data_IF_666836448240
#
_entry.id   IF_666836448240
#
_cell.length_a   1.000
_cell.length_b   1.000
_cell.length_c   1.000
_cell.angle_alpha   90.00
_cell.angle_beta   90.00
_cell.angle_gamma   90.00
#
_symmetry.space_group_name_H-M   'P 1'
#
loop_
_entity.id
_entity.type
_entity.pdbx_description
1 polymer ?
#
# COMPACT_ATOMS: atom_id res chain seq x y z
N UNK A 1 5.75 0.15 -17.38
CA UNK A 1 6.37 0.37 -15.92
C UNK A 1 5.02 0.38 -15.31
N UNK A 2 5.11 -0.54 -13.81
CA UNK A 2 3.83 -0.49 -13.36
C UNK A 2 3.97 0.25 -11.73
N UNK A 3 2.89 0.93 -10.50
CA UNK A 3 2.89 1.49 -9.80
C UNK A 3 3.00 -0.09 -8.82
N UNK A 4 3.62 0.50 -7.38
CA UNK A 4 3.54 -0.29 -6.40
C UNK A 4 2.73 -0.82 -5.86
N UNK A 5 1.19 -0.98 -5.91
CA UNK A 5 0.29 -1.67 -5.38
C UNK A 5 0.09 -2.57 -6.43
N UNK A 6 0.07 -2.35 -7.36
CA UNK A 6 0.19 -3.44 -8.76
C UNK A 6 1.46 -4.50 -8.80
N UNK A 7 2.56 -3.83 -7.99
CA UNK A 7 3.46 -5.04 -8.08
C UNK A 7 3.04 -6.15 -6.87
N UNK A 8 2.57 -5.55 -5.16
CA UNK A 8 1.63 -6.22 -4.36
C UNK A 8 1.00 -7.19 -4.90
N UNK A 9 0.13 -6.65 -5.71
CA UNK A 9 -1.46 -7.45 -6.55
C UNK A 9 -0.73 -8.73 -6.93
N UNK A 10 0.14 -8.93 -8.11
CA UNK A 10 0.76 -9.50 -8.32
C UNK A 10 2.09 -10.43 -7.68
N UNK A 11 2.25 -10.10 -7.08
CA UNK A 11 3.05 -11.00 -5.84
C UNK A 11 2.10 -11.99 -5.07
N UNK A 12 1.20 -11.06 -4.56
CA UNK A 12 -0.03 -11.68 -3.50
C UNK A 12 -0.85 -13.14 -4.73
N UNK A 13 -0.92 -12.89 -5.81
CA UNK A 13 -1.50 -13.65 -6.87
C UNK A 13 0.07 -15.12 -7.13
N UNK A 14 0.57 -14.67 -7.30
CA UNK A 14 1.70 -15.34 -7.28
C UNK A 14 2.05 -16.41 -6.31
N UNK A 15 2.15 -15.89 -5.07
CA UNK A 15 1.90 -16.30 -3.91
C UNK A 15 0.58 -17.28 -3.50
N UNK A 16 -0.50 -17.32 -4.24
CA UNK A 16 -1.54 -18.00 -3.89
C UNK A 16 -1.58 -18.94 -5.36
N UNK A 17 -1.07 -19.15 -6.19
CA UNK A 17 -0.47 -19.98 -7.39
C UNK A 17 0.31 -20.92 -6.87
N UNK A 18 1.48 -20.47 -6.70
CA UNK A 18 2.35 -21.17 -5.91
C UNK A 18 1.98 -22.35 -4.61
N UNK A 19 1.41 -21.74 -3.67
CA UNK A 19 0.25 -22.41 -3.08
C UNK A 19 -0.37 -23.39 -3.61
N UNK A 20 -1.21 -23.09 -4.47
CA UNK A 20 -2.24 -23.93 -5.11
C UNK A 20 -1.44 -25.02 -5.79
N UNK A 21 -0.17 -25.05 -6.16
CA UNK A 21 0.68 -26.00 -6.87
C UNK A 21 0.78 -27.03 -6.03
N UNK A 22 1.49 -26.98 -4.93
CA UNK A 22 1.79 -27.14 -3.64
C UNK A 22 0.60 -28.05 -2.90
N UNK A 23 -0.53 -27.49 -2.71
CA UNK A 23 -1.91 -28.27 -1.84
C UNK A 23 -3.43 -28.38 -2.95
N UNK A 24 -3.11 -28.17 -3.63
CA UNK A 24 -4.40 -28.77 -4.98
C UNK A 24 -3.85 -29.95 -5.85
N UNK A 25 -4.56 -31.22 -5.57
CA UNK A 25 -3.82 -32.08 -6.41
C UNK A 25 -5.25 -32.17 -7.67
N UNK A 26 -6.31 -31.57 -8.11
CA UNK A 26 -7.38 -31.38 -9.39
C UNK A 26 -6.60 -30.77 -9.89
N UNK A 27 -6.03 -31.09 -11.39
CA UNK A 27 -5.73 -30.11 -12.51
C UNK A 27 -6.49 -29.42 -13.02
N UNK A 28 -7.58 -29.29 -13.24
CA UNK A 28 -9.16 -28.34 -13.62
C UNK A 28 -8.98 -27.03 -12.59
N UNK A 29 -9.45 -27.44 -11.48
CA UNK A 29 -9.22 -26.41 -10.28
C UNK A 29 -7.13 -25.76 -10.41
N UNK A 30 -6.24 -26.48 -10.95
CA UNK A 30 -5.13 -25.52 -11.01
C UNK A 30 -5.15 -24.85 -12.56
N UNK A 31 -5.91 -25.13 -13.36
CA UNK A 31 -5.94 -24.53 -14.77
C UNK A 31 -6.48 -23.36 -14.40
N UNK A 32 -8.12 -23.66 -13.79
CA UNK A 32 -8.76 -22.36 -13.34
C UNK A 32 -7.50 -21.40 -12.64
N UNK A 33 -7.31 -21.83 -11.58
CA UNK A 33 -6.24 -19.92 -10.76
C UNK A 33 -5.08 -20.08 -11.72
N UNK A 34 -4.47 -20.77 -12.39
CA UNK A 34 -3.41 -20.38 -13.61
C UNK A 34 -3.94 -19.04 -14.70
N UNK A 35 -5.33 -19.46 -14.74
CA UNK A 35 -6.19 -19.02 -16.00
C UNK A 35 -6.75 -17.26 -14.96
N UNK A 36 -7.03 -17.46 -14.18
CA UNK A 36 -7.86 -16.17 -12.98
C UNK A 36 -6.20 -15.44 -12.82
N UNK A 37 -5.29 -16.26 -12.61
CA UNK A 37 -4.15 -15.46 -12.02
C UNK A 37 -3.69 -14.44 -13.44
N UNK A 38 -3.51 -15.51 -14.46
CA UNK A 38 -2.42 -14.53 -15.83
C UNK A 38 -3.37 -13.75 -15.93
N UNK A 39 -4.80 -13.71 -16.00
CA UNK A 39 -5.66 -12.42 -16.46
C UNK A 39 -5.45 -11.28 -15.41
N UNK A 40 -5.22 -11.25 -13.88
CA UNK A 40 -5.11 -10.34 -13.44
C UNK A 40 -3.97 -9.92 -13.00
N UNK A 41 -2.63 -10.34 -14.15
CA UNK A 41 -1.38 -9.96 -13.73
C UNK A 41 -0.55 -9.57 -15.13
N UNK A 42 -1.17 -10.41 -16.05
CA UNK A 42 -1.05 -9.40 -17.46
C UNK A 42 -2.02 -8.15 -17.97
N UNK A 43 -2.80 -7.46 -17.25
CA UNK A 43 -3.46 -6.81 -17.13
C UNK A 43 -2.85 -5.27 -16.64
N UNK A 44 -1.47 -5.38 -16.38
CA UNK A 44 -0.71 -4.28 -16.05
C UNK A 44 0.28 -4.08 -16.57
N UNK A 45 0.57 -4.98 -17.68
CA UNK A 45 1.82 -4.51 -18.76
C UNK A 45 1.07 -4.97 -20.09
N UNK A 46 1.58 -3.50 -21.06
CA UNK A 46 0.96 -3.84 -22.36
C UNK A 46 1.18 -5.05 -23.02
N UNK A 47 0.67 -5.23 -24.23
CA UNK A 47 1.40 -6.49 -25.07
C UNK A 47 2.71 -6.29 -25.59
N UNK A 48 2.88 -5.33 -26.04
CA UNK A 48 4.31 -4.64 -26.27
C UNK A 48 5.49 -5.12 -25.31
N UNK A 49 5.25 -4.36 -24.33
CA UNK A 49 6.50 -5.03 -23.25
C UNK A 49 6.96 -6.19 -23.39
N UNK A 50 7.87 -6.66 -23.54
CA UNK A 50 7.90 -8.42 -24.02
C UNK A 50 8.76 -8.76 -22.57
N UNK A 51 9.64 -7.94 -22.06
CA UNK A 51 10.39 -8.03 -21.05
C UNK A 51 9.95 -8.37 -19.52
N UNK A 52 8.82 -7.39 -19.05
CA UNK A 52 8.31 -8.03 -18.11
C UNK A 52 7.81 -9.20 -18.87
N UNK A 53 6.67 -9.57 -19.49
CA UNK A 53 5.69 -10.85 -19.87
C UNK A 53 6.28 -11.77 -20.17
N UNK A 54 7.74 -12.11 -20.32
CA UNK A 54 8.96 -12.80 -19.83
C UNK A 54 8.74 -13.36 -18.65
N UNK A 55 9.05 -12.80 -17.63
CA UNK A 55 8.63 -12.64 -16.31
C UNK A 55 7.66 -13.42 -15.70
N UNK A 56 6.49 -13.11 -16.30
CA UNK A 56 5.75 -13.29 -15.85
C UNK A 56 4.71 -14.71 -16.05
N UNK A 57 5.72 -15.01 -17.65
CA UNK A 57 5.04 -16.41 -17.97
C UNK A 57 6.25 -17.44 -16.85
N UNK A 58 7.02 -16.96 -16.63
CA UNK A 58 8.12 -17.88 -16.08
C UNK A 58 7.43 -18.08 -14.59
N UNK A 59 6.68 -17.47 -13.94
CA UNK A 59 5.54 -17.96 -12.57
C UNK A 59 4.62 -19.36 -12.96
N UNK A 60 4.59 -19.42 -14.01
CA UNK A 60 3.12 -20.78 -14.41
C UNK A 60 4.13 -21.81 -14.47
N UNK A 61 4.47 -22.44 -13.81
CA UNK A 61 5.41 -23.90 -13.56
C UNK A 61 4.83 -24.84 -12.30
N UNK A 62 4.50 -25.96 -12.49
CA UNK A 62 4.05 -26.39 -11.36
C UNK A 62 4.94 -26.49 -10.28
N UNK A 63 6.44 -27.11 -10.42
CA UNK A 63 7.63 -26.99 -9.86
C UNK A 63 8.06 -25.47 -9.22
N UNK A 64 6.97 -24.47 -9.33
CA UNK A 64 7.25 -23.03 -8.54
C UNK A 64 7.20 -23.06 -7.42
N UNK A 65 8.30 -22.82 -6.44
CA UNK A 65 8.43 -22.20 -5.16
C UNK A 65 8.48 -20.88 -4.30
N UNK A 66 8.38 -20.43 -3.28
CA UNK A 66 8.12 -19.24 -2.91
C UNK A 66 9.48 -18.73 -3.04
N UNK A 67 11.12 -19.62 -2.87
CA UNK A 67 12.02 -18.98 -3.43
C UNK A 67 12.40 -18.38 -4.52
N UNK A 68 12.06 -19.27 -5.09
CA UNK A 68 12.07 -19.22 -6.86
C UNK A 68 11.47 -18.16 -7.24
N UNK A 69 10.33 -17.88 -7.05
CA UNK A 69 9.12 -16.71 -7.26
C UNK A 69 9.41 -15.52 -6.57
N UNK A 70 10.24 -15.78 -5.37
CA UNK A 70 10.94 -14.25 -4.76
C UNK A 70 12.28 -13.44 -6.03
N UNK A 71 12.67 -14.85 -6.42
CA UNK A 71 13.64 -14.40 -7.39
C UNK A 71 13.10 -14.00 -8.71
N UNK A 72 12.20 -14.02 -8.96
CA UNK A 72 11.36 -13.39 -10.29
C UNK A 72 10.80 -12.10 -10.33
N UNK A 73 10.26 -12.35 -8.46
CA UNK A 73 9.63 -10.59 -7.96
C UNK A 73 11.01 -9.59 -8.15
N UNK A 74 11.96 -10.05 -7.80
CA UNK A 74 13.22 -9.26 -7.55
C UNK A 74 13.54 -8.76 -8.88
N UNK A 75 13.60 -9.48 -10.13
CA UNK A 75 13.50 -8.82 -11.49
C UNK A 75 12.67 -8.19 -11.62
N UNK A 76 11.35 -8.83 -11.38
CA UNK A 76 10.08 -7.98 -11.88
C UNK A 76 9.76 -6.43 -11.08
N UNK A 77 10.77 -6.43 -9.98
CA UNK A 77 10.89 -4.94 -9.23
C UNK A 77 11.74 -3.81 -10.25
N UNK A 78 11.93 -4.50 -10.81
CA UNK A 78 13.03 -3.43 -11.88
C UNK A 78 11.98 -2.42 -12.94
N UNK A 79 10.96 -3.38 -12.89
CA UNK A 79 9.48 -2.48 -13.77
C UNK A 79 8.65 -1.74 -13.34
N UNK A 80 8.89 -1.42 -11.59
CA UNK A 80 8.21 -0.42 -10.65
C UNK A 80 9.13 0.88 -10.62
N UNK A 81 7.55 1.58 -10.62
CA UNK A 81 7.99 3.22 -10.77
C UNK A 81 8.07 3.57 -9.04
N UNK A 82 9.25 3.80 -8.93
CA UNK A 82 9.03 4.17 -7.05
C UNK A 82 8.22 4.99 -6.73
N UNK A 83 7.83 5.71 -5.90
CA UNK A 83 6.77 6.44 -5.26
C UNK A 83 7.30 7.70 -5.04
N UNK A 84 7.22 8.45 -5.91
CA UNK A 84 7.75 10.29 -6.25
C UNK A 84 7.53 10.80 -4.40
N UNK A 85 8.80 10.68 -3.89
CA UNK A 85 9.20 11.63 -2.80
C UNK A 85 8.91 13.17 -2.72
N UNK A 86 7.94 13.49 -2.11
CA UNK A 86 7.41 15.04 -2.33
C UNK A 86 9.08 16.30 -1.61
N UNK A 87 9.37 17.21 -2.52
CA UNK A 87 10.11 17.88 -1.45
C UNK A 87 9.92 18.43 -0.06
N UNK A 88 10.85 18.45 0.73
CA UNK A 88 10.97 19.22 2.13
C UNK A 88 9.65 20.32 2.39
N UNK A 89 9.96 21.29 0.80
CA UNK A 89 8.79 22.38 1.31
C UNK A 89 7.70 22.09 1.09
N UNK A 90 7.54 20.62 -0.15
CA UNK A 90 5.90 20.48 -0.28
C UNK A 90 5.37 19.72 1.02
N UNK A 91 6.28 18.66 1.71
CA UNK A 91 6.14 18.54 2.98
C UNK A 91 5.95 19.22 4.20
N UNK A 92 6.34 20.41 4.03
CA UNK A 92 5.99 21.14 5.10
C UNK A 92 5.15 22.20 5.01
N UNK A 93 4.75 22.41 3.66
CA UNK A 93 3.22 23.36 3.47
C UNK A 93 2.03 22.09 3.55
N UNK A 94 2.32 20.89 3.26
CA UNK A 94 0.84 20.02 3.53
C UNK A 94 0.90 19.86 4.98
N UNK A 95 1.71 20.26 5.81
CA UNK A 95 1.82 20.10 6.99
C UNK A 95 2.20 21.68 7.97
N UNK A 96 1.70 22.53 7.46
CA UNK A 96 2.20 23.95 8.11
C UNK A 96 1.49 24.90 9.19
N UNK A 97 0.56 23.18 9.55
CA UNK A 97 -0.45 23.81 11.03
C UNK A 97 0.68 22.60 12.30
N UNK A 98 1.74 22.21 11.77
CA UNK A 98 2.37 21.30 12.78
C UNK A 98 3.66 21.98 13.28
N UNK A 99 3.77 22.11 14.08
CA UNK A 99 4.52 23.00 15.33
C UNK A 99 6.32 21.64 15.12
N UNK A 100 7.23 22.20 14.50
CA UNK A 100 8.42 21.27 14.95
C UNK A 100 8.17 20.37 14.26
N UNK A 101 7.75 19.66 12.86
CA UNK A 101 7.70 18.69 11.89
C UNK A 101 9.28 17.93 12.00
N UNK A 102 9.00 16.84 12.38
CA UNK A 102 10.29 16.03 11.92
C UNK A 102 9.84 15.17 10.81
N UNK A 103 10.59 15.76 9.73
CA UNK A 103 10.60 14.83 8.37
C UNK A 103 11.73 13.99 8.71
N UNK A 104 11.38 12.56 8.15
CA UNK A 104 12.00 11.05 8.43
C UNK A 104 13.38 11.48 7.15
N UNK A 105 14.24 10.80 6.80
CA UNK A 105 14.94 10.33 5.75
C UNK A 105 14.26 9.60 5.05
N UNK A 106 13.62 9.60 4.07
CA UNK A 106 13.25 9.08 3.22
C UNK A 106 13.95 7.16 2.12
N UNK A 107 15.67 8.01 2.52
CA UNK A 107 16.53 7.44 1.45
C UNK A 107 16.50 5.75 1.95
N UNK A 108 16.42 5.47 2.94
CA UNK A 108 16.45 3.61 3.67
C UNK A 108 14.91 3.59 2.98
N UNK A 109 13.86 3.86 2.68
CA UNK A 109 12.34 3.44 2.23
C UNK A 109 12.60 2.76 0.83
N UNK A 110 12.41 1.42 0.76
CA UNK A 110 11.78 1.19 -0.57
C UNK A 110 10.96 1.60 -1.26
N UNK A 111 11.02 2.98 -2.34
CA UNK A 111 10.08 3.23 -2.55
C UNK A 111 8.82 2.49 -3.56
N UNK A 112 9.88 1.33 -4.24
CA UNK A 112 9.19 0.11 -5.10
C UNK A 112 8.10 -0.42 -4.60
N UNK A 113 8.46 -0.27 -3.61
CA UNK A 113 7.31 -1.05 -2.48
C UNK A 113 6.40 -0.03 -1.53
N UNK A 114 6.64 1.06 -1.71
CA UNK A 114 5.52 2.34 -1.05
C UNK A 114 4.76 3.21 -2.33
N UNK A 115 3.20 2.23 -1.46
CA UNK A 115 2.51 3.14 -2.30
C UNK A 115 2.12 4.42 -1.67
N UNK A 116 2.25 5.14 -0.35
CA UNK A 116 2.14 5.98 0.67
C UNK A 116 3.18 6.48 1.10
N UNK A 117 3.32 7.53 1.49
CA UNK A 117 4.75 7.01 2.74
C UNK A 117 3.81 7.80 4.16
N UNK A 118 4.35 7.48 5.08
CA UNK A 118 4.51 7.35 6.32
C UNK A 118 5.27 7.36 7.25
N UNK A 119 4.99 8.05 8.55
CA UNK A 119 5.90 7.85 9.70
C UNK A 119 5.21 8.37 10.68
N UNK A 120 6.13 8.12 12.07
CA UNK A 120 5.26 8.54 13.42
C UNK A 120 6.26 9.12 13.83
N UNK A 121 5.94 9.65 14.88
CA UNK A 121 6.75 10.67 16.14
C UNK A 121 6.09 10.20 17.07
N UNK A 122 7.13 9.29 17.80
CA UNK A 122 6.56 8.82 19.02
C UNK A 122 6.28 9.49 20.07
N UNK A 123 7.03 10.69 20.25
CA UNK A 123 7.11 11.85 21.19
C UNK A 123 5.38 12.31 21.57
N UNK A 124 4.71 13.00 20.40
CA UNK A 124 3.62 13.38 20.22
C UNK A 124 2.19 12.11 19.96
N UNK A 125 2.84 10.75 20.00
CA UNK A 125 1.87 9.70 19.62
C UNK A 125 0.98 9.97 18.10
N UNK A 126 2.23 10.56 17.25
CA UNK A 126 1.09 11.09 15.85
C UNK A 126 1.94 10.28 14.62
N UNK A 127 0.76 10.13 13.62
CA UNK A 127 1.36 9.66 12.38
C UNK A 127 0.93 10.44 11.46
N UNK A 128 1.75 10.54 10.43
CA UNK A 128 1.46 11.23 9.35
C UNK A 128 1.84 10.30 8.01
N UNK A 129 0.83 11.03 7.27
CA UNK A 129 0.56 10.44 5.94
C UNK A 129 0.83 10.87 4.72
N UNK A 130 1.45 10.87 3.57
CA UNK A 130 1.71 11.47 2.54
C UNK A 130 0.95 10.23 1.16
N UNK A 131 -0.10 10.74 0.97
CA UNK A 131 -0.72 10.13 -0.37
C UNK A 131 -0.59 10.91 -1.59
N UNK A 132 -0.18 10.17 -2.80
CA UNK A 132 -0.28 10.43 -4.17
C UNK A 132 -1.43 10.78 -4.61
N UNK A 133 -1.94 11.77 -5.28
CA UNK A 133 -3.82 11.68 -5.75
C UNK A 133 -3.30 12.89 -7.08
N UNK A 134 -4.53 12.64 -8.15
CA UNK A 134 -4.35 13.30 -9.68
C UNK A 134 -3.89 14.76 -8.99
N UNK A 135 -4.76 15.29 -8.15
CA UNK A 135 -4.41 16.83 -7.77
C UNK A 135 -2.64 17.00 -7.23
N UNK A 136 -1.81 15.72 -7.32
CA UNK A 136 -0.51 15.91 -6.52
C UNK A 136 -0.38 15.18 -5.58
N UNK A 137 0.06 15.68 -4.13
CA UNK A 137 -0.22 14.57 -2.99
C UNK A 137 -1.33 15.56 -1.75
N UNK A 138 -1.65 14.61 -0.68
CA UNK A 138 -2.33 14.79 0.37
C UNK A 138 -1.92 14.34 1.40
N UNK A 139 -1.41 15.19 2.33
CA UNK A 139 -0.97 14.76 3.96
C UNK A 139 -1.95 14.51 4.65
N UNK A 140 -2.13 13.22 5.34
CA UNK A 140 -2.94 13.76 6.80
C UNK A 140 -2.31 13.43 8.15
N UNK A 141 -2.64 14.09 8.93
CA UNK A 141 -1.82 13.59 9.99
C UNK A 141 -3.02 13.53 11.67
N UNK A 142 -2.61 12.52 12.19
CA UNK A 142 -3.34 12.27 13.54
C UNK A 142 -2.91 11.97 14.53
N UNK A 143 -3.37 11.65 15.49
CA UNK A 143 -2.95 10.84 17.14
C UNK A 143 -3.21 9.24 16.73
N UNK A 144 -2.43 8.49 17.32
CA UNK A 144 -2.51 6.72 16.77
C UNK A 144 -2.33 6.41 18.09
N UNK A 145 -3.05 6.04 19.02
CA UNK A 145 -2.94 5.20 20.16
C UNK A 145 -2.34 4.16 20.53
N UNK A 146 -1.68 3.79 21.44
CA UNK A 146 -0.71 3.01 21.95
C UNK A 146 -1.26 1.33 22.31
N UNK A 147 -2.84 1.50 21.73
CA UNK A 147 -3.20 0.06 22.13
C UNK A 147 -3.43 -0.62 20.55
N UNK A 148 -2.47 -1.77 20.74
CA UNK A 148 -2.31 -2.72 19.33
C UNK A 148 -3.64 -3.67 19.73
N UNK A 149 -4.66 -4.00 18.30
CA UNK A 149 -5.37 -5.40 18.39
C UNK A 149 -5.41 -5.64 17.04
N UNK A 150 -5.89 -6.79 17.23
CA UNK A 150 -5.67 -7.77 15.94
C UNK A 150 -7.07 -7.05 15.36
N UNK A 151 -7.52 -6.68 14.05
CA UNK A 151 -8.28 -6.82 13.54
C UNK A 151 -8.26 -6.10 11.51
N UNK A 152 -8.87 -5.97 10.74
CA UNK A 152 -8.83 -5.59 9.87
C UNK A 152 -8.41 -4.56 9.33
N UNK A 153 -7.43 -3.94 8.80
CA UNK A 153 -7.25 -2.42 8.77
C UNK A 153 -7.88 -2.07 7.45
N UNK A 154 -8.57 -1.13 7.61
CA UNK A 154 -9.75 -0.55 6.33
C UNK A 154 -8.52 -0.06 4.73
N UNK A 155 -7.38 0.41 5.48
CA UNK A 155 -6.29 0.81 4.02
C UNK A 155 -6.29 -0.30 3.08
N UNK A 156 -5.61 -1.44 3.69
CA UNK A 156 -4.50 -2.35 2.65
C UNK A 156 -5.77 -3.57 2.92
N UNK A 157 -7.22 -3.93 3.54
CA UNK A 157 -8.35 -4.30 3.77
C UNK A 157 -7.43 -6.09 4.37
N UNK A 158 -6.05 -6.14 4.99
CA UNK A 158 -5.90 -7.22 5.28
C UNK A 158 -6.03 -7.20 6.92
N UNK A 159 -6.18 -8.40 7.78
CA UNK A 159 -6.10 -8.46 8.97
C UNK A 159 -4.72 -8.22 9.61
N UNK A 160 -4.33 -7.56 10.52
CA UNK A 160 -2.76 -7.15 10.83
C UNK A 160 -3.57 -6.73 12.17
N UNK A 161 -2.23 -5.88 12.99
CA UNK A 161 -2.12 -5.20 14.09
C UNK A 161 -2.12 -4.09 13.74
N UNK A 162 -3.40 -3.43 14.16
CA UNK A 162 -3.72 -2.47 14.11
C UNK A 162 -4.18 -1.39 15.23
N UNK A 163 -3.67 0.04 15.33
CA UNK A 163 -4.44 0.93 16.65
C UNK A 163 -4.98 2.05 15.97
N UNK A 164 -6.18 2.55 16.69
CA UNK A 164 -7.05 3.63 16.39
C UNK A 164 -5.92 4.85 15.77
N UNK A 165 -6.42 5.39 14.81
CA UNK A 165 -5.94 6.54 14.00
C UNK A 165 -7.17 7.88 14.12
N UNK A 166 -7.06 8.56 14.99
CA UNK A 166 -7.57 9.99 14.78
C UNK A 166 -7.30 11.49 13.96
N UNK A 167 -7.55 11.45 13.06
CA UNK A 167 -7.79 12.50 11.86
C UNK A 167 -7.96 14.04 12.74
N UNK A 168 -6.40 15.11 12.50
CA UNK A 168 -6.78 15.90 13.62
C UNK A 168 -6.62 17.08 12.42
N UNK A 169 -6.98 16.87 11.41
CA UNK A 169 -7.32 17.75 10.09
C UNK A 169 -8.73 18.45 10.03
N UNK A 170 -8.82 19.78 10.69
CA UNK A 170 -10.17 19.77 10.82
C UNK A 170 -10.70 20.21 9.24
N UNK A 171 -12.07 19.96 9.84
CA UNK A 171 -13.63 20.52 8.72
C UNK A 171 -13.28 22.08 9.69
N UNK A 172 -14.24 22.67 8.33
CA UNK A 172 -13.81 24.33 8.60
C UNK A 172 -15.19 24.76 9.47
N UNK A 173 -15.25 25.17 10.69
CA UNK A 173 -16.17 25.15 11.15
C UNK A 173 -16.14 24.79 12.82
N UNK A 174 -16.57 26.31 13.76
CA UNK A 174 -17.03 26.54 15.08
C UNK A 174 -15.92 25.42 15.98
N UNK A 175 -14.69 25.33 15.97
CA UNK A 175 -14.13 24.77 17.43
C UNK A 175 -13.96 23.90 17.81
N UNK A 176 -15.26 23.21 17.40
CA UNK A 176 -14.78 21.86 18.08
C UNK A 176 -14.05 20.84 16.91
N UNK A 177 -13.51 19.96 17.40
CA UNK A 177 -12.51 18.82 16.29
C UNK A 177 -13.73 17.44 16.20
N UNK A 178 -14.61 17.25 15.17
CA UNK A 178 -14.88 16.13 15.18
C UNK A 178 -13.62 15.14 15.13
N UNK A 179 -13.59 14.28 16.05
CA UNK A 179 -12.62 13.81 15.46
C UNK A 179 -12.88 12.03 14.98
N UNK A 180 -12.49 12.05 13.50
CA UNK A 180 -13.02 11.17 12.60
C UNK A 180 -11.77 9.82 12.70
N UNK A 181 -11.65 8.95 12.58
CA UNK A 181 -10.93 7.46 12.75
C UNK A 181 -11.01 6.26 12.49
N UNK A 182 -10.38 5.63 12.16
CA UNK A 182 -10.25 3.89 12.83
C UNK A 182 -9.32 3.59 12.88
N UNK A 183 -9.40 2.11 13.03
CA UNK A 183 -8.24 1.00 13.11
C UNK A 183 -7.58 0.90 12.23
N UNK A 184 -6.54 1.61 11.47
CA UNK A 184 -5.50 1.15 10.67
C UNK A 184 -4.18 0.43 11.15
N UNK A 185 -3.44 -0.14 10.01
CA UNK A 185 -2.14 -0.77 10.55
C UNK A 185 -0.97 0.12 11.28
N UNK A 186 -0.80 -0.48 12.29
CA UNK A 186 0.52 0.15 13.28
C UNK A 186 1.56 0.18 12.74
N UNK A 187 1.96 -0.54 11.54
CA UNK A 187 3.07 -0.86 10.91
C UNK A 187 2.97 -0.34 9.29
N UNK A 188 3.04 0.67 8.79
CA UNK A 188 2.91 1.30 7.78
C UNK A 188 3.42 0.71 6.87
N UNK A 189 4.99 0.20 6.93
CA UNK A 189 5.54 -1.17 5.65
C UNK A 189 4.84 -1.85 5.34
N UNK A 190 4.49 -2.55 6.76
CA UNK A 190 3.60 -4.09 6.44
C UNK A 190 2.04 -3.16 5.33
N UNK A 191 1.54 -2.08 6.03
CA UNK A 191 0.64 -1.78 5.33
C UNK A 191 0.65 -2.09 3.97
N UNK A 192 1.56 -0.96 3.41
CA UNK A 192 2.22 -0.55 1.86
C UNK A 192 2.43 -2.45 1.29
N UNK A 193 2.59 -3.11 1.76
CA UNK A 193 2.97 -5.04 1.21
C UNK A 193 1.72 -5.06 1.12
N UNK A 194 1.07 -5.27 1.75
CA UNK A 194 -0.14 -5.69 1.80
C UNK A 194 -1.22 -5.15 0.96
N UNK A 195 -1.14 -3.95 0.18
CA UNK A 195 -2.08 -2.69 -0.53
C UNK A 195 -1.55 -3.38 -1.98
N UNK A 196 -2.77 -3.84 -1.98
CA UNK A 196 -3.16 -4.16 -3.76
C UNK A 196 -3.75 -3.07 -4.55
N UNK A 197 -4.75 -2.15 -4.25
CA UNK A 197 -5.55 -1.29 -4.70
C UNK A 197 -5.09 -0.14 -4.05
N UNK A 198 -5.35 1.36 -4.59
CA UNK A 198 -4.98 2.61 -3.56
C UNK A 198 -6.85 2.81 -3.36
N UNK A 199 -7.64 2.52 -4.21
CA UNK A 199 -8.75 2.95 -3.83
C UNK A 199 -9.26 3.04 -2.28
N UNK A 200 -9.42 2.05 -1.30
CA UNK A 200 -9.55 2.38 -0.20
C UNK A 200 -8.81 3.20 0.37
N UNK A 201 -7.24 3.42 -0.19
CA UNK A 201 -6.67 4.62 0.86
C UNK A 201 -7.33 5.95 0.86
N UNK A 202 -7.39 6.07 -0.90
CA UNK A 202 -8.71 7.62 -1.36
C UNK A 202 -9.48 7.70 -0.65
N UNK A 203 -10.21 6.64 -0.19
CA UNK A 203 -11.56 6.57 0.61
C UNK A 203 -11.38 7.06 1.86
N UNK A 204 -10.60 6.43 2.46
CA UNK A 204 -10.19 6.62 3.52
C UNK A 204 -9.71 7.97 3.80
N UNK A 205 -8.99 8.86 3.16
CA UNK A 205 -8.34 10.09 2.66
C UNK A 205 -10.06 10.60 2.73
N UNK A 206 -10.69 10.52 1.95
CA UNK A 206 -12.10 11.31 1.66
C UNK A 206 -13.06 11.14 2.82
N UNK A 207 -13.39 10.01 3.58
CA UNK A 207 -13.80 10.09 4.57
C UNK A 207 -13.56 11.13 6.16
N UNK A 208 -11.82 10.98 6.21
CA UNK A 208 -11.73 12.18 6.81
C UNK A 208 -11.51 13.02 6.38
N UNK A 209 -11.45 13.92 5.17
CA UNK A 209 -11.84 15.17 5.07
C UNK A 209 -13.03 15.45 4.66
N UNK A 210 -14.41 14.99 4.35
CA UNK A 210 -15.88 15.47 4.37
C UNK A 210 -15.94 16.18 5.37
N UNK A 211 -16.71 17.58 5.26
CA UNK A 211 -16.78 18.31 5.65
C UNK A 211 -18.46 18.06 6.91
N UNK A 212 -18.38 18.21 7.37
CA UNK A 212 -20.25 18.24 8.53
C UNK A 212 -20.79 18.86 7.40
N UNK A 213 -22.13 18.76 6.65
CA UNK A 213 -22.84 19.66 6.01
C UNK A 213 -23.81 20.61 6.63
#
# INVERSE_FOLDING_TARGET
MIEPYQFHSIKHQVYQLVRTYQSVNDPRTIKTVETMTKDAIEQFFPEEETAPREILAAFFHPGMTISRSNELLTELKEYVRPFQVPTTKQIEKMFRKVKKLKIPDFASVDLKETTYLSWDDIGSQSKFMIIATEQGFTGLHGHVSTEVKKGICPLCQHEGNVSMFLSLTKSNGDGTYTKRGNYICRDSQRCNQQMEQPANLHDFVSLLQMKDK
#
